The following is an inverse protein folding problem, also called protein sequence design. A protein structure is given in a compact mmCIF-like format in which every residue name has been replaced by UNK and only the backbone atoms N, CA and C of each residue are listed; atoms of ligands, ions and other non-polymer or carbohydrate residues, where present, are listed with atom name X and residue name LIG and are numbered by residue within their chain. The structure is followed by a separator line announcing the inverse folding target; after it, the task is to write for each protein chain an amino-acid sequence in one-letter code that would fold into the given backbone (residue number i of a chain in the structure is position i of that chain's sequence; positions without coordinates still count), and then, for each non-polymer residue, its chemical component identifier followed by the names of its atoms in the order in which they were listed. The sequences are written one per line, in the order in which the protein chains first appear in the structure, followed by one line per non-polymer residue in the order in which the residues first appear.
data_IF_510136515054
#
_entry.id   IF_510136515054
#
_cell.length_a   1.000
_cell.length_b   1.000
_cell.length_c   1.000
_cell.angle_alpha   90.00
_cell.angle_beta   90.00
_cell.angle_gamma   90.00
#
_symmetry.space_group_name_H-M   'P 1'
#
loop_
_entity.id
_entity.type
_entity.pdbx_description
1 polymer ?
#
# COMPACT_ATOMS: atom_id res chain seq x y z
N UNK A 1 26.29 -10.66 -10.89
CA UNK A 1 26.68 -10.61 -11.75
C UNK A 1 27.66 -10.84 -12.78
N UNK A 2 28.30 -9.78 -11.73
CA UNK A 2 29.71 -9.60 -12.50
C UNK A 2 30.45 -11.25 -11.95
N UNK A 3 30.48 -11.75 -11.36
CA UNK A 3 31.11 -12.79 -11.25
C UNK A 3 30.44 -14.16 -11.68
N UNK A 4 29.82 -13.72 -11.76
CA UNK A 4 28.51 -14.57 -13.36
C UNK A 4 29.20 -14.84 -14.75
N UNK A 5 29.74 -13.78 -15.23
CA UNK A 5 30.25 -13.09 -16.76
C UNK A 5 31.88 -13.80 -16.36
N UNK A 6 32.62 -13.24 -15.66
CA UNK A 6 33.85 -13.69 -15.66
C UNK A 6 34.18 -15.63 -15.76
N UNK A 7 33.03 -15.98 -14.69
CA UNK A 7 32.78 -17.76 -15.13
C UNK A 7 32.66 -17.82 -16.15
N UNK A 8 31.63 -17.41 -16.82
CA UNK A 8 31.51 -18.03 -18.31
C UNK A 8 32.33 -17.42 -19.13
N UNK A 9 33.47 -16.38 -19.02
CA UNK A 9 34.68 -16.49 -19.60
C UNK A 9 35.91 -17.13 -19.30
N UNK A 10 35.76 -17.54 -18.34
CA UNK A 10 36.63 -18.42 -18.08
C UNK A 10 36.61 -19.82 -18.31
N UNK A 11 35.75 -19.99 -18.49
CA UNK A 11 34.78 -21.39 -18.51
C UNK A 11 35.04 -21.82 -20.16
N UNK A 12 34.23 -20.92 -20.99
CA UNK A 12 35.00 -20.89 -22.40
C UNK A 12 36.39 -20.73 -22.66
N UNK A 13 37.26 -19.92 -22.07
CA UNK A 13 38.50 -19.85 -22.27
C UNK A 13 39.01 -21.46 -22.37
N UNK A 14 38.68 -22.10 -21.12
CA UNK A 14 39.62 -23.56 -20.62
C UNK A 14 38.69 -24.79 -21.61
N UNK A 15 38.14 -24.29 -22.99
CA UNK A 15 37.33 -24.80 -23.65
C UNK A 15 36.14 -25.99 -23.11
N UNK A 16 35.82 -25.97 -22.07
CA UNK A 16 34.58 -26.56 -20.97
C UNK A 16 33.36 -25.67 -21.57
N UNK A 17 32.57 -25.78 -22.38
CA UNK A 17 31.36 -24.85 -23.46
C UNK A 17 30.42 -25.46 -22.68
N UNK A 18 30.13 -26.87 -21.84
CA UNK A 18 29.00 -27.95 -21.37
C UNK A 18 28.57 -26.76 -20.07
N UNK A 19 29.38 -26.32 -19.37
CA UNK A 19 29.63 -25.65 -18.28
C UNK A 19 29.09 -24.24 -18.33
N UNK A 20 29.73 -23.69 -19.63
CA UNK A 20 29.52 -22.21 -19.80
C UNK A 20 27.93 -21.91 -19.77
N UNK A 21 27.26 -23.25 -21.06
CA UNK A 21 26.15 -23.11 -20.95
C UNK A 21 25.23 -23.29 -20.04
N UNK A 22 25.41 -24.20 -19.21
CA UNK A 22 24.64 -24.58 -17.99
C UNK A 22 24.51 -23.16 -17.27
N UNK A 23 25.48 -22.15 -16.99
CA UNK A 23 25.07 -21.08 -16.52
C UNK A 23 24.89 -20.24 -16.72
N UNK A 24 24.70 -20.05 -18.32
CA UNK A 24 23.70 -18.69 -18.72
C UNK A 24 22.35 -19.40 -19.04
N UNK A 25 22.36 -20.61 -19.12
CA UNK A 25 20.73 -20.80 -18.82
C UNK A 25 20.32 -20.21 -17.53
N UNK A 26 20.49 -21.15 -16.47
CA UNK A 26 20.28 -21.06 -14.97
C UNK A 26 20.45 -19.42 -14.87
N UNK A 27 21.12 -19.03 -15.66
CA UNK A 27 21.27 -17.20 -15.19
C UNK A 27 19.89 -16.63 -15.86
N UNK A 28 19.88 -17.07 -17.14
CA UNK A 28 18.48 -16.41 -17.94
C UNK A 28 17.71 -16.65 -17.44
N UNK A 29 17.41 -17.93 -17.10
CA UNK A 29 16.35 -18.47 -16.11
C UNK A 29 15.41 -17.54 -14.83
N UNK A 30 16.75 -17.28 -14.33
CA UNK A 30 16.83 -16.58 -13.05
C UNK A 30 16.23 -14.90 -13.10
N UNK A 31 17.36 -14.23 -13.94
CA UNK A 31 16.62 -13.06 -14.32
C UNK A 31 14.88 -12.88 -14.75
N UNK A 32 14.38 -13.86 -15.24
CA UNK A 32 13.52 -14.32 -15.86
C UNK A 32 12.16 -14.44 -14.41
N UNK A 33 12.37 -15.34 -13.72
CA UNK A 33 11.95 -15.38 -12.38
C UNK A 33 11.63 -14.23 -11.89
N UNK A 34 13.17 -13.64 -11.58
CA UNK A 34 13.28 -12.70 -10.69
C UNK A 34 12.37 -11.25 -11.24
N UNK A 35 11.54 -10.84 -12.65
CA UNK A 35 11.59 -9.76 -13.38
C UNK A 35 9.79 -10.59 -13.22
N UNK A 36 9.75 -11.09 -13.17
CA UNK A 36 8.33 -11.66 -12.50
C UNK A 36 8.21 -11.61 -11.70
N UNK A 37 8.52 -11.89 -10.58
CA UNK A 37 7.83 -12.14 -9.36
C UNK A 37 8.24 -10.16 -8.78
N UNK A 38 9.26 -9.62 -9.51
CA UNK A 38 9.56 -7.77 -9.02
C UNK A 38 7.72 -7.44 -9.92
N UNK A 39 7.48 -7.77 -11.31
CA UNK A 39 6.48 -7.18 -11.72
C UNK A 39 5.04 -7.62 -10.97
N UNK A 40 5.45 -8.93 -10.22
CA UNK A 40 4.02 -9.41 -9.90
C UNK A 40 3.63 -8.35 -8.47
N UNK A 41 5.01 -8.65 -7.67
CA UNK A 41 4.95 -7.65 -6.27
C UNK A 41 4.41 -6.16 -6.59
N UNK A 42 4.77 -5.27 -7.60
CA UNK A 42 4.48 -4.11 -7.81
C UNK A 42 3.09 -3.33 -8.19
N UNK A 43 2.70 -4.91 -9.09
CA UNK A 43 1.09 -4.89 -9.49
C UNK A 43 0.18 -5.04 -7.95
N UNK A 44 1.14 -5.70 -6.91
CA UNK A 44 0.48 -6.22 -5.95
C UNK A 44 0.58 -4.88 -4.86
N UNK A 45 1.54 -4.07 -4.70
CA UNK A 45 1.89 -3.16 -3.95
C UNK A 45 0.35 -1.98 -4.51
N UNK A 46 0.85 -2.07 -6.12
CA UNK A 46 -0.36 -0.59 -6.78
C UNK A 46 -1.80 -0.86 -6.53
N UNK A 47 -2.37 -2.48 -6.04
CA UNK A 47 -3.44 -2.98 -6.07
C UNK A 47 -4.19 -2.32 -4.56
N UNK A 48 -3.09 -2.55 -3.84
CA UNK A 48 -3.62 -2.05 -1.84
C UNK A 48 -3.36 -0.83 -1.80
N UNK A 49 -2.83 0.14 -2.35
CA UNK A 49 -3.01 1.20 -2.62
C UNK A 49 -4.35 2.02 -2.89
N UNK A 50 -4.65 1.52 -4.28
CA UNK A 50 -5.87 1.87 -5.37
C UNK A 50 -7.03 1.28 -4.14
N UNK A 51 -7.04 0.01 -3.06
CA UNK A 51 -8.10 -0.22 -2.26
C UNK A 51 -7.65 0.42 -1.11
N UNK A 52 -7.10 1.01 -0.19
CA UNK A 52 -6.97 2.39 0.60
C UNK A 52 -7.92 3.23 0.06
N UNK A 53 -8.23 3.30 -1.37
CA UNK A 53 -8.65 4.87 -1.78
C UNK A 53 -10.57 4.75 -2.23
N UNK A 54 -10.84 3.23 -1.43
CA UNK A 54 -12.09 3.42 -1.45
C UNK A 54 -12.74 2.77 0.07
N UNK A 55 -12.70 3.74 0.84
CA UNK A 55 -13.11 3.06 2.08
C UNK A 55 -14.80 3.42 2.20
N UNK A 56 -15.48 2.57 2.36
CA UNK A 56 -16.87 3.29 2.90
C UNK A 56 -17.02 3.48 3.97
N UNK A 57 -17.59 5.20 4.05
CA UNK A 57 -17.75 5.97 5.10
C UNK A 57 -19.59 6.55 5.56
N UNK A 58 -19.60 6.45 5.99
CA UNK A 58 -21.08 6.70 6.64
C UNK A 58 -21.45 8.19 6.68
N UNK A 59 -22.14 8.76 5.70
CA UNK A 59 -22.20 10.15 5.82
C UNK A 59 -23.47 10.66 6.27
N UNK A 60 -23.73 11.66 7.18
CA UNK A 60 -25.55 12.48 6.91
C UNK A 60 -25.08 13.76 6.43
N UNK A 61 -26.64 13.54 5.54
CA UNK A 61 -26.69 14.73 4.57
C UNK A 61 -28.33 15.27 4.36
N UNK A 62 -28.31 16.29 4.77
CA UNK A 62 -29.86 16.75 5.34
C UNK A 62 -30.99 16.27 4.53
N UNK A 63 -30.55 16.40 3.43
CA UNK A 63 -31.67 15.78 2.50
C UNK A 63 -32.33 14.21 2.26
N UNK A 64 -31.40 13.84 2.91
CA UNK A 64 -31.28 12.02 2.56
C UNK A 64 -31.03 11.08 3.32
N UNK A 65 -30.94 11.54 4.66
CA UNK A 65 -30.28 11.09 5.73
C UNK A 65 -29.24 10.16 5.86
N UNK A 66 -29.31 9.35 6.67
CA UNK A 66 -27.41 8.65 6.69
C UNK A 66 -27.56 7.37 5.41
N UNK A 67 -26.12 7.67 4.73
CA UNK A 67 -25.99 6.90 3.48
C UNK A 67 -24.50 6.37 3.44
N UNK A 68 -24.02 5.42 3.26
CA UNK A 68 -23.16 4.98 2.86
C UNK A 68 -22.14 5.21 1.39
N UNK A 69 -21.44 5.65 1.26
CA UNK A 69 -20.73 6.30 0.11
C UNK A 69 -19.13 6.17 0.13
N UNK A 70 -18.64 5.91 -0.67
CA UNK A 70 -16.88 5.84 -0.66
C UNK A 70 -16.16 6.89 -0.78
N UNK A 71 -14.99 7.05 0.06
CA UNK A 71 -14.56 8.10 0.49
C UNK A 71 -13.95 9.04 -0.86
N UNK A 72 -14.04 8.82 -1.83
CA UNK A 72 -13.55 9.22 -3.13
C UNK A 72 -14.70 10.39 -3.57
N UNK A 73 -16.18 10.11 -3.16
CA UNK A 73 -17.29 11.16 -3.34
C UNK A 73 -17.97 12.25 -2.57
N UNK A 74 -16.73 11.99 -1.25
CA UNK A 74 -16.76 13.12 -0.14
C UNK A 74 -16.42 14.24 -0.42
N UNK A 75 -17.44 15.56 -0.09
CA UNK A 75 -17.26 16.83 -0.12
C UNK A 75 -16.93 17.58 0.92
N UNK A 76 -16.48 18.81 0.95
CA UNK A 76 -16.18 19.85 2.00
C UNK A 76 -17.46 20.11 2.33
N UNK A 77 -18.23 20.09 3.59
CA UNK A 77 -19.04 20.15 4.19
C UNK A 77 -20.08 18.85 4.81
N UNK A 78 -19.64 18.01 4.16
CA UNK A 78 -20.08 16.37 4.20
C UNK A 78 -19.97 16.17 6.23
N UNK A 79 -21.17 15.88 6.74
CA UNK A 79 -21.37 15.62 7.97
C UNK A 79 -20.57 13.72 7.89
N UNK A 80 -19.52 13.67 8.61
CA UNK A 80 -19.36 12.62 8.96
C UNK A 80 -19.89 11.49 10.37
N UNK A 81 -20.14 10.49 10.07
CA UNK A 81 -20.66 9.54 11.36
C UNK A 81 -19.80 8.60 11.44
N UNK A 82 -18.89 8.94 12.84
CA UNK A 82 -17.71 7.50 13.26
C UNK A 82 -18.75 6.85 13.80
N UNK A 83 -18.87 5.43 13.77
CA UNK A 83 -19.15 4.27 14.10
C UNK A 83 -18.11 3.87 15.23
N UNK A 84 -19.13 2.92 16.25
CA UNK A 84 -18.19 2.56 17.69
C UNK A 84 -17.33 1.74 16.94
N UNK A 85 -15.65 1.26 17.03
CA UNK A 85 -15.04 0.69 16.86
C UNK A 85 -13.62 1.43 16.26
N UNK A 86 -13.04 0.39 15.31
CA UNK A 86 -12.18 1.21 14.34
C UNK A 86 -12.41 1.53 12.84
N UNK A 87 -12.78 2.53 13.69
CA UNK A 87 -12.83 3.33 11.40
C UNK A 87 -11.53 4.01 11.16
N UNK A 88 -11.48 4.12 9.97
CA UNK A 88 -10.24 5.03 9.08
C UNK A 88 -10.66 6.11 8.50
N UNK A 89 -10.14 7.49 8.77
CA UNK A 89 -10.37 8.80 8.47
C UNK A 89 -10.04 8.83 7.02
N UNK A 90 -10.47 8.80 5.72
CA UNK A 90 -10.18 9.21 4.80
C UNK A 90 -9.43 10.75 4.29
N UNK A 91 -10.17 11.15 5.50
CA UNK A 91 -9.78 13.16 4.94
C UNK A 91 -9.34 13.59 6.43
N UNK A 92 -9.11 15.29 6.43
CA UNK A 92 -9.08 15.47 7.64
C UNK A 92 -10.57 15.91 7.85
N UNK A 93 -10.28 16.27 9.03
CA UNK A 93 -12.30 16.27 9.41
C UNK A 93 -11.68 16.85 10.72
N UNK A 94 -13.01 17.90 11.05
CA UNK A 94 -13.13 18.63 12.60
C UNK A 94 -14.43 17.74 13.62
N UNK A 95 -14.09 17.30 14.70
CA UNK A 95 -15.24 16.77 15.59
C UNK A 95 -15.93 17.89 15.80
N UNK A 96 -17.19 17.64 15.81
CA UNK A 96 -18.07 18.33 15.74
C UNK A 96 -18.82 18.20 17.48
N UNK A 97 -19.18 16.74 17.40
CA UNK A 97 -19.96 16.35 18.62
C UNK A 97 -19.02 15.10 19.50
N UNK A 98 -19.34 14.90 20.59
CA UNK A 98 -18.65 13.86 20.99
C UNK A 98 -17.17 13.67 21.49
N UNK A 99 -16.67 12.56 21.66
CA UNK A 99 -15.19 12.79 22.26
C UNK A 99 -14.79 10.94 21.36
N UNK A 100 -13.05 11.26 20.62
CA UNK A 100 -12.90 10.32 20.47
C UNK A 100 -11.31 9.91 20.42
N UNK A 101 -10.89 8.77 19.93
CA UNK A 101 -9.22 8.26 20.68
C UNK A 101 -9.14 8.03 18.89
N UNK A 102 -7.79 8.67 18.86
CA UNK A 102 -7.72 8.97 17.51
C UNK A 102 -5.84 8.20 17.57
N UNK A 103 -5.40 7.41 16.36
CA UNK A 103 -4.21 6.86 16.34
C UNK A 103 -3.14 7.57 15.32
N UNK A 104 -2.87 9.02 15.80
CA UNK A 104 -1.92 9.48 14.45
C UNK A 104 -0.47 8.85 14.23
N UNK A 105 -0.18 7.17 14.74
CA UNK A 105 1.37 7.10 14.73
C UNK A 105 1.67 6.99 13.25
N UNK A 106 0.70 6.33 12.30
CA UNK A 106 1.01 6.16 11.05
C UNK A 106 1.72 8.02 10.07
N UNK A 107 1.00 8.96 10.56
CA UNK A 107 0.84 10.44 10.12
C UNK A 107 2.72 11.18 11.29
N UNK A 108 2.25 10.97 12.20
CA UNK A 108 3.02 11.59 13.08
C UNK A 108 4.29 11.10 13.80
N UNK A 109 4.30 9.81 13.99
CA UNK A 109 5.23 8.41 14.31
C UNK A 109 5.03 8.12 16.01
N UNK A 110 4.17 9.68 16.36
CA UNK A 110 4.06 9.12 17.87
C UNK A 110 3.07 7.93 18.02
N UNK A 111 3.21 7.07 18.81
CA UNK A 111 2.79 5.56 18.97
C UNK A 111 1.69 5.55 20.73
N UNK A 112 1.42 7.11 21.21
CA UNK A 112 0.64 6.95 22.22
C UNK A 112 -0.58 7.58 21.25
N UNK A 113 -1.62 6.72 21.28
CA UNK A 113 -3.16 7.54 20.11
C UNK A 113 -3.28 8.91 21.32
N UNK A 114 -4.12 9.75 20.64
CA UNK A 114 -4.53 11.18 21.10
C UNK A 114 -5.93 10.79 21.53
N UNK A 115 -6.29 11.43 22.66
CA UNK A 115 -8.12 12.16 22.90
C UNK A 115 -8.06 13.59 22.01
N UNK A 116 -9.44 13.26 21.25
CA UNK A 116 -9.70 13.99 20.85
C UNK A 116 -11.19 14.81 21.34
N UNK A 117 -11.38 16.14 21.65
CA UNK A 117 -12.80 16.11 21.97
C UNK A 117 -13.00 17.26 21.21
N UNK A 118 -14.83 17.24 20.88
CA UNK A 118 -15.20 18.40 20.26
C UNK A 118 -14.41 19.96 20.40
N UNK A 119 -14.84 20.80 19.28
CA UNK A 119 -14.85 22.13 19.33
C UNK A 119 -15.57 22.48 20.19
N UNK A 120 -15.41 24.22 21.34
CA UNK A 120 -16.23 24.42 22.09
C UNK A 120 -17.05 25.62 21.07
#
# INVERSE_FOLDING_TARGET
YVFQLFSVCLWFAEDYMEYAVAIIIMSLLSIFLTVYDLRQQSVKLHRLVESHNNIMVTVYRNKEGFQELESHHLVPGDLLVLKEGKTLLPCDAILLSGQCVVNESMLTGESIPVTKTQLP
#
